data_IF_656660670438
#
_entry.id   IF_656660670438
#
_cell.length_a   1.000
_cell.length_b   1.000
_cell.length_c   1.000
_cell.angle_alpha   90.00
_cell.angle_beta   90.00
_cell.angle_gamma   90.00
#
_symmetry.space_group_name_H-M   'P 1'
#
loop_
_entity.id
_entity.type
_entity.pdbx_description
1 polymer ?
#
# COMPACT_ATOMS: atom_id res chain seq x y z
N UNK A 1 -15.37 1.86 4.47
CA UNK A 1 -13.97 1.20 4.66
C UNK A 1 -13.32 2.61 5.86
N UNK A 2 -12.29 1.93 6.52
CA UNK A 2 -11.76 2.57 7.88
C UNK A 2 -10.97 3.95 7.12
N UNK A 3 -11.87 5.21 7.11
CA UNK A 3 -10.90 6.38 6.57
C UNK A 3 -10.06 7.04 7.49
N UNK A 4 -9.13 7.74 7.30
CA UNK A 4 -8.01 8.38 8.26
C UNK A 4 -8.97 9.86 7.97
N UNK A 5 -8.44 10.86 8.15
CA UNK A 5 -8.97 12.26 7.85
C UNK A 5 -7.72 13.10 8.50
N UNK A 6 -7.58 14.32 7.40
CA UNK A 6 -6.60 14.88 7.14
C UNK A 6 -7.84 16.43 7.33
N UNK A 7 -7.55 17.40 7.93
CA UNK A 7 -8.43 18.74 7.96
C UNK A 7 -7.16 19.93 7.65
N UNK A 8 -7.65 20.85 7.37
CA UNK A 8 -6.34 21.99 7.19
C UNK A 8 -7.41 23.41 6.81
N UNK A 9 -6.93 24.09 7.91
CA UNK A 9 -7.69 25.73 8.16
C UNK A 9 -6.64 26.74 7.59
N UNK A 10 -6.80 27.56 7.35
CA UNK A 10 -6.25 29.07 6.86
C UNK A 10 -6.74 29.69 5.98
N UNK A 11 -6.10 31.17 5.64
CA UNK A 11 -6.67 32.41 4.92
C UNK A 11 -6.36 31.95 3.53
N UNK A 12 -6.64 30.31 3.34
CA UNK A 12 -6.57 30.53 1.81
C UNK A 12 -7.86 30.60 0.98
N UNK A 13 -7.75 31.16 -0.22
CA UNK A 13 -8.93 31.11 -1.38
C UNK A 13 -9.61 29.91 -1.62
N UNK A 14 -10.48 29.78 -2.22
CA UNK A 14 -11.59 28.33 -3.16
C UNK A 14 -10.44 28.26 -4.48
N UNK A 15 -9.58 29.23 -5.38
CA UNK A 15 -9.26 29.04 -6.49
C UNK A 15 -7.71 28.46 -5.66
N UNK A 16 -7.11 29.28 -4.67
CA UNK A 16 -5.61 28.51 -3.83
C UNK A 16 -6.03 26.86 -3.89
N UNK A 17 -7.00 26.56 -2.94
CA UNK A 17 -6.60 25.47 -2.56
C UNK A 17 -7.58 24.27 -3.86
N UNK A 18 -8.02 24.77 -4.47
CA UNK A 18 -8.73 23.93 -5.88
C UNK A 18 -7.46 23.79 -6.80
N UNK A 19 -6.55 25.02 -6.96
CA UNK A 19 -5.38 25.34 -7.91
C UNK A 19 -4.26 23.91 -7.16
N UNK A 20 -4.25 23.94 -5.12
CA UNK A 20 -3.10 22.94 -4.72
C UNK A 20 -3.73 21.07 -5.11
N UNK A 21 -5.20 21.41 -4.95
CA UNK A 21 -5.72 19.37 -5.30
C UNK A 21 -5.27 19.40 -6.71
N UNK A 22 -5.42 20.23 -7.80
CA UNK A 22 -5.15 20.33 -8.89
C UNK A 22 -3.81 19.93 -9.24
N UNK A 23 -2.95 20.35 -9.02
CA UNK A 23 -1.69 20.20 -9.23
C UNK A 23 -1.41 18.71 -8.19
N UNK A 24 -1.98 18.10 -7.31
CA UNK A 24 -1.79 16.65 -6.49
C UNK A 24 -2.28 15.81 -6.93
N UNK A 25 -3.28 15.89 -7.47
CA UNK A 25 -4.62 14.88 -7.59
C UNK A 25 -5.02 15.27 -8.80
N UNK A 26 -4.92 13.77 -10.01
CA UNK A 26 -4.76 13.74 -11.31
C UNK A 26 -6.07 14.27 -11.60
N UNK A 27 -6.24 14.38 -12.89
CA UNK A 27 -8.18 14.42 -13.63
C UNK A 27 -9.01 15.28 -12.58
N UNK A 28 -7.93 16.39 -11.87
CA UNK A 28 -9.12 17.37 -11.21
C UNK A 28 -9.48 18.75 -12.41
N UNK A 29 -10.91 18.64 -12.33
CA UNK A 29 -11.27 19.81 -13.46
C UNK A 29 -10.62 21.09 -13.29
N UNK A 30 -10.47 21.82 -14.63
CA UNK A 30 -9.20 22.97 -14.48
C UNK A 30 -10.04 24.24 -13.40
N UNK A 31 -11.12 24.34 -13.43
CA UNK A 31 -11.67 25.62 -13.22
C UNK A 31 -12.90 24.75 -11.30
N UNK A 32 -12.96 25.51 -10.40
CA UNK A 32 -13.52 25.13 -9.45
C UNK A 32 -15.19 25.42 -9.90
N UNK A 33 -15.96 24.53 -9.12
CA UNK A 33 -17.00 24.41 -9.19
C UNK A 33 -17.69 25.75 -8.29
N UNK A 34 -18.12 26.81 -9.02
CA UNK A 34 -18.35 28.25 -8.30
C UNK A 34 -19.87 27.47 -6.95
N UNK A 35 -19.60 26.49 -6.36
CA UNK A 35 -20.36 25.63 -5.02
C UNK A 35 -19.90 26.50 -4.24
N UNK A 36 -20.67 26.65 -3.15
CA UNK A 36 -19.74 26.97 -1.37
C UNK A 36 -18.55 25.94 -1.06
N UNK A 37 -18.94 24.47 -1.57
CA UNK A 37 -17.40 23.48 -1.11
C UNK A 37 -17.57 22.88 -2.71
N UNK A 38 -16.47 21.83 -3.32
CA UNK A 38 -16.36 21.22 -4.04
C UNK A 38 -16.22 19.65 -3.43
N UNK A 39 -16.73 19.00 -3.64
CA UNK A 39 -16.83 17.33 -3.24
C UNK A 39 -15.88 16.38 -4.60
N UNK A 40 -14.99 15.81 -4.25
CA UNK A 40 -14.30 15.05 -5.22
C UNK A 40 -13.92 13.63 -5.38
N UNK A 41 -14.17 12.68 -5.47
CA UNK A 41 -13.60 11.25 -5.12
C UNK A 41 -12.96 10.79 -6.14
N UNK A 42 -11.97 9.67 -5.66
CA UNK A 42 -10.84 9.32 -6.63
C UNK A 42 -10.66 7.72 -5.87
N UNK A 43 -10.25 6.79 -7.05
CA UNK A 43 -9.78 5.44 -6.35
C UNK A 43 -8.19 5.14 -7.09
N UNK A 44 -7.70 4.75 -6.31
CA UNK A 44 -6.49 3.77 -6.35
C UNK A 44 -6.44 3.05 -7.39
N UNK A 45 -6.22 3.17 -8.51
CA UNK A 45 -5.26 2.10 -9.67
C UNK A 45 -4.84 0.91 -9.31
N UNK A 46 -3.72 1.00 -7.86
CA UNK A 46 -3.31 0.42 -7.67
C UNK A 46 -3.70 -0.84 -6.58
N UNK A 47 -4.20 -0.34 -5.55
CA UNK A 47 -4.97 -0.77 -4.27
C UNK A 47 -6.51 -0.85 -4.54
N UNK A 48 -7.18 -0.49 -5.10
CA UNK A 48 -8.55 0.31 -4.81
C UNK A 48 -8.67 0.88 -3.59
N UNK A 49 -7.99 1.29 -3.21
CA UNK A 49 -8.13 2.39 -1.94
C UNK A 49 -8.94 4.11 -2.19
N UNK A 50 -9.50 4.43 -1.23
CA UNK A 50 -10.49 5.83 -1.89
C UNK A 50 -9.80 7.20 -1.05
N UNK A 51 -10.01 8.20 -1.81
CA UNK A 51 -9.35 9.26 -1.57
C UNK A 51 -10.79 10.22 -1.79
N UNK A 52 -11.58 10.83 -0.55
CA UNK A 52 -12.28 11.77 -0.53
C UNK A 52 -11.48 13.36 -0.39
N UNK A 53 -11.66 13.98 -1.22
CA UNK A 53 -11.79 16.01 -0.99
C UNK A 53 -12.84 16.45 -1.43
N UNK A 54 -12.78 16.95 0.02
CA UNK A 54 -14.05 18.04 0.20
C UNK A 54 -13.39 19.22 0.62
N UNK A 55 -13.56 20.89 -0.02
CA UNK A 55 -12.98 21.56 0.30
C UNK A 55 -13.45 23.21 -0.09
N UNK A 56 -13.38 23.85 0.31
CA UNK A 56 -13.96 24.92 0.73
C UNK A 56 -13.24 26.50 0.57
N UNK A 57 -13.70 27.38 0.85
CA UNK A 57 -12.84 28.99 0.89
C UNK A 57 -12.07 28.56 2.45
N UNK A 58 -10.94 28.83 3.10
CA UNK A 58 -10.69 28.56 4.59
C UNK A 58 -10.63 27.24 5.06
N UNK A 59 -11.09 26.30 4.43
CA UNK A 59 -11.21 24.98 5.28
C UNK A 59 -11.08 23.50 4.12
N UNK A 60 -10.16 22.61 4.29
CA UNK A 60 -10.14 21.04 3.19
C UNK A 60 -9.75 20.39 4.46
N UNK A 61 -10.67 19.06 3.68
CA UNK A 61 -10.92 17.98 4.37
C UNK A 61 -10.42 16.95 3.57
N UNK A 62 -9.57 15.87 3.46
CA UNK A 62 -9.51 14.84 3.36
C UNK A 62 -9.52 13.14 3.77
N UNK A 63 -10.44 12.84 3.62
CA UNK A 63 -10.42 11.49 3.72
C UNK A 63 -9.88 9.86 3.22
N UNK A 64 -9.07 8.96 3.00
CA UNK A 64 -8.61 7.99 2.28
C UNK A 64 -8.35 6.84 3.78
N UNK A 65 -9.04 5.90 2.97
CA UNK A 65 -8.76 4.48 3.60
C UNK A 65 -7.37 4.12 4.05
N UNK A 66 -6.29 5.39 3.22
CA UNK A 66 -5.08 4.73 2.99
C UNK A 66 -3.98 5.87 3.93
N UNK A 67 -3.49 5.50 4.92
CA UNK A 67 -2.68 6.76 5.57
C UNK A 67 -1.37 7.56 5.05
N UNK A 68 -1.10 6.60 3.57
CA UNK A 68 0.28 7.33 2.70
C UNK A 68 -0.09 8.03 2.11
N UNK A 69 -1.40 8.09 1.49
CA UNK A 69 -1.98 8.92 1.13
C UNK A 69 -2.35 10.33 1.74
N UNK A 70 -3.03 10.45 2.77
CA UNK A 70 -3.01 11.46 3.60
C UNK A 70 -1.43 11.87 4.03
N UNK A 71 -0.75 11.03 3.92
CA UNK A 71 1.22 11.82 4.37
C UNK A 71 1.16 12.81 3.11
N UNK A 72 1.23 12.02 1.74
CA UNK A 72 1.58 12.84 0.75
C UNK A 72 0.62 14.21 0.38
N UNK A 73 -0.05 14.00 0.73
CA UNK A 73 -1.52 15.09 0.52
C UNK A 73 -0.87 16.13 1.54
N UNK A 74 -0.66 15.51 2.59
CA UNK A 74 -0.41 16.75 4.06
C UNK A 74 1.14 17.31 3.48
N UNK A 75 1.93 16.60 3.08
CA UNK A 75 2.93 16.99 2.97
C UNK A 75 3.17 18.26 1.50
N UNK A 76 2.46 17.70 0.59
CA UNK A 76 2.71 18.90 -0.55
C UNK A 76 1.87 19.96 0.01
N UNK A 77 0.32 19.91 0.33
CA UNK A 77 -0.02 21.30 0.85
C UNK A 77 0.40 21.98 1.82
N UNK A 78 1.17 21.34 2.48
CA UNK A 78 2.25 21.98 4.12
C UNK A 78 3.12 23.00 2.84
N UNK A 79 3.82 22.15 1.92
CA UNK A 79 5.05 22.88 0.68
C UNK A 79 4.52 24.36 0.23
N UNK A 80 3.24 23.71 -0.35
CA UNK A 80 2.58 25.08 -1.13
C UNK A 80 2.43 25.99 -0.63
N UNK A 81 1.47 25.88 0.59
CA UNK A 81 1.19 26.83 2.17
C UNK A 81 2.32 27.91 1.83
N UNK A 82 3.79 26.94 2.77
CA UNK A 82 5.23 27.26 2.81
C UNK A 82 5.55 28.67 1.62
N UNK A 83 5.21 28.01 0.49
CA UNK A 83 5.48 28.82 -1.15
C UNK A 83 5.05 29.91 -0.94
N UNK A 84 3.83 30.09 -0.83
CA UNK A 84 2.75 31.01 -0.81
C UNK A 84 2.84 32.09 0.55
N UNK A 85 3.52 31.59 1.54
CA UNK A 85 3.26 31.89 3.09
C UNK A 85 2.01 32.11 3.62
N UNK A 86 1.39 31.05 3.38
CA UNK A 86 0.35 31.26 3.83
C UNK A 86 0.39 30.33 5.49
N UNK A 87 -0.04 30.71 6.55
CA UNK A 87 -0.51 29.95 7.47
C UNK A 87 -1.85 29.29 7.24
N UNK A 88 -1.32 27.97 7.49
CA UNK A 88 -2.23 26.84 7.63
C UNK A 88 -2.11 26.18 9.19
N UNK A 89 -3.71 25.63 9.58
CA UNK A 89 -3.68 24.75 10.73
C UNK A 89 -3.94 23.27 9.84
N UNK A 90 -3.33 22.38 10.95
CA UNK A 90 -3.03 20.97 10.52
C UNK A 90 -3.85 20.31 11.43
N UNK A 91 -4.87 19.63 10.82
CA UNK A 91 -5.22 18.34 12.01
C UNK A 91 -5.11 17.13 11.53
N UNK A 92 -4.74 15.99 11.78
CA UNK A 92 -4.74 14.42 11.45
C UNK A 92 -5.40 13.36 12.55
N UNK A 93 -6.52 13.15 12.09
CA UNK A 93 -7.28 11.84 12.53
C UNK A 93 -7.15 10.30 11.93
N UNK A 94 -6.44 9.50 12.81
CA UNK A 94 -5.66 8.40 12.26
C UNK A 94 -6.57 7.05 12.94
N UNK A 95 -7.38 6.63 11.72
CA UNK A 95 -8.00 5.04 12.14
C UNK A 95 -6.77 4.19 11.79
N UNK A 96 -6.81 3.42 13.25
CA UNK A 96 -5.48 2.31 12.95
C UNK A 96 -6.31 0.91 12.21
N UNK A 97 -7.59 1.09 12.12
CA UNK A 97 -8.19 -0.43 11.53
C UNK A 97 -7.89 0.00 9.96
N UNK A 98 -7.53 1.42 9.65
CA UNK A 98 -7.22 1.23 7.96
C UNK A 98 -5.57 0.46 7.78
N UNK A 99 -4.56 0.34 8.64
CA UNK A 99 -3.34 -0.72 8.63
C UNK A 99 -4.24 -2.04 7.94
N UNK A 100 -5.23 -2.42 9.39
CA UNK A 100 -5.72 -3.80 8.99
C UNK A 100 -6.11 -3.85 7.59
N UNK A 101 -7.50 -2.81 7.02
CA UNK A 101 -7.68 -3.14 5.99
C UNK A 101 -6.30 -3.01 4.49
N UNK A 102 -5.75 -2.34 4.39
CA UNK A 102 -4.80 -1.86 3.15
C UNK A 102 -3.87 -3.32 3.96
N UNK A 103 -3.58 -3.97 4.69
CA UNK A 103 -3.10 -5.10 5.12
C UNK A 103 -3.64 -6.60 4.15
N UNK A 104 -5.35 -5.78 4.55
CA UNK A 104 -5.83 -7.32 3.74
C UNK A 104 -6.43 -7.46 1.87
N UNK A 105 -5.51 -6.25 1.69
CA UNK A 105 -5.55 -5.50 0.14
C UNK A 105 -4.32 -6.42 -0.11
N UNK A 106 -3.59 -6.02 0.32
CA UNK A 106 -2.33 -6.75 -0.11
C UNK A 106 -2.01 -8.26 0.01
N UNK A 107 -2.61 -8.77 1.30
CA UNK A 107 -2.53 -9.71 1.03
C UNK A 107 -2.64 -10.79 -0.18
N UNK A 108 -3.64 -11.08 -0.27
CA UNK A 108 -3.59 -12.16 -1.54
C UNK A 108 -2.46 -11.80 -2.85
N UNK A 109 -2.44 -10.28 -2.75
CA UNK A 109 -1.31 -10.54 -4.00
C UNK A 109 1.03 -10.48 -3.75
N UNK A 110 0.80 -10.68 -2.34
CA UNK A 110 1.81 -11.36 -1.32
C UNK A 110 1.99 -12.66 -1.22
N UNK A 111 0.89 -13.40 -0.78
CA UNK A 111 0.57 -14.61 -1.00
C UNK A 111 0.28 -15.55 -2.31
N UNK A 112 0.18 -15.05 -3.13
CA UNK A 112 0.09 -15.06 -4.78
C UNK A 112 1.89 -15.53 -5.11
N UNK A 113 2.60 -14.35 -4.53
CA UNK A 113 3.75 -14.17 -5.20
C UNK A 113 4.53 -15.59 -4.20
N UNK A 114 4.09 -15.38 -3.14
CA UNK A 114 4.95 -16.24 -2.74
C UNK A 114 4.91 -17.44 -2.49
N UNK A 115 3.55 -17.98 -3.10
CA UNK A 115 3.33 -19.23 -3.53
C UNK A 115 4.12 -19.74 -4.83
N UNK A 116 4.39 -19.12 -6.07
CA UNK A 116 4.81 -19.00 -7.12
C UNK A 116 6.51 -18.98 -7.15
N UNK A 117 6.93 -18.27 -5.79
CA UNK A 117 8.47 -18.46 -5.65
C UNK A 117 8.90 -19.90 -4.88
N UNK A 118 7.97 -20.33 -3.84
CA UNK A 118 7.98 -21.35 -3.48
C UNK A 118 8.09 -22.65 -4.42
N UNK A 119 7.00 -22.83 -5.51
CA UNK A 119 6.96 -23.61 -6.55
C UNK A 119 8.26 -23.82 -7.92
N UNK A 120 8.84 -22.07 -8.08
CA UNK A 120 9.45 -21.82 -8.45
C UNK A 120 11.11 -22.95 -7.97
N UNK A 121 11.45 -22.55 -6.80
CA UNK A 121 12.45 -22.83 -5.96
C UNK A 121 12.15 -24.98 -5.76
N UNK A 122 11.17 -25.29 -5.70
CA UNK A 122 10.92 -27.02 -5.92
C UNK A 122 11.36 -27.26 -7.63
N UNK A 123 10.67 -26.70 -8.34
CA UNK A 123 11.06 -27.12 -9.55
C UNK A 123 12.59 -26.96 -10.12
N UNK A 124 13.36 -26.33 -9.36
CA UNK A 124 14.86 -26.06 -9.57
C UNK A 124 15.43 -27.24 -8.99
N UNK A 125 14.79 -27.67 -7.36
CA UNK A 125 15.18 -28.32 -6.64
C UNK A 125 14.82 -29.95 -7.63
N UNK A 126 13.79 -30.03 -8.42
CA UNK A 126 13.72 -31.58 -9.27
C UNK A 126 14.34 -31.66 -10.40
N UNK A 127 14.90 -30.40 -11.15
CA UNK A 127 15.83 -30.35 -11.90
C UNK A 127 17.41 -30.59 -11.95
N UNK A 128 17.54 -30.20 -10.49
CA UNK A 128 18.97 -30.66 -10.36
C UNK A 128 18.74 -31.84 -9.94
N UNK A 129 18.12 -32.85 -9.24
CA UNK A 129 17.89 -34.04 -9.29
C UNK A 129 18.18 -35.07 -10.49
N UNK A 130 17.78 -34.54 -11.29
CA UNK A 130 18.21 -35.06 -12.87
C UNK A 130 16.58 -35.75 -12.81
N UNK A 131 15.05 -35.47 -12.21
CA UNK A 131 13.67 -35.63 -12.73
C UNK A 131 13.50 -35.57 -14.30
N UNK A 132 14.15 -36.10 -15.25
CA UNK A 132 14.16 -35.76 -16.45
C UNK A 132 13.85 -36.49 -17.53
N UNK A 133 13.26 -37.95 -17.10
CA UNK A 133 13.17 -38.91 -17.74
C UNK A 133 11.43 -39.81 -17.46
N UNK A 134 10.54 -40.37 -18.01
CA UNK A 134 8.85 -40.52 -17.90
C UNK A 134 8.83 -41.42 -17.04
N UNK A 135 9.92 -42.45 -16.57
CA UNK A 135 10.09 -42.92 -15.37
C UNK A 135 10.11 -42.45 -14.14
N UNK A 136 11.22 -41.74 -13.60
CA UNK A 136 11.34 -40.95 -12.66
C UNK A 136 10.47 -39.69 -12.37
N UNK A 137 10.05 -39.65 -13.27
CA UNK A 137 8.56 -38.43 -12.72
C UNK A 137 7.18 -39.39 -12.98
N UNK A 138 7.20 -40.83 -12.92
CA UNK A 138 5.75 -41.51 -12.57
C UNK A 138 5.82 -42.37 -11.17
N UNK A 139 7.21 -41.84 -10.85
CA UNK A 139 7.72 -42.37 -9.18
C UNK A 139 7.43 -41.17 -8.50
N UNK A 140 7.26 -39.95 -8.86
CA UNK A 140 6.83 -38.79 -8.11
C UNK A 140 5.61 -38.74 -7.73
N UNK A 141 4.93 -37.66 -6.55
CA UNK A 141 3.76 -37.43 -6.43
C UNK A 141 2.93 -36.43 -7.38
N UNK A 142 1.51 -36.60 -7.45
CA UNK A 142 0.90 -36.22 -8.63
C UNK A 142 0.95 -34.82 -8.48
N UNK A 143 1.31 -34.45 -7.02
CA UNK A 143 1.07 -33.01 -7.34
C UNK A 143 2.35 -32.53 -7.86
N UNK A 144 4.14 -32.94 -7.18
CA UNK A 144 5.15 -32.78 -8.58
C UNK A 144 4.88 -33.22 -10.06
N UNK A 145 4.38 -33.90 -10.03
CA UNK A 145 4.49 -34.11 -12.11
C UNK A 145 3.23 -32.98 -12.30
N UNK A 146 2.36 -33.15 -11.72
CA UNK A 146 1.88 -31.37 -12.08
C UNK A 146 2.35 -30.19 -11.96
N UNK A 147 3.24 -30.01 -11.21
CA UNK A 147 4.41 -29.01 -11.55
C UNK A 147 5.37 -29.13 -12.42
N UNK A 148 5.73 -30.11 -12.72
CA UNK A 148 6.57 -29.79 -13.80
C UNK A 148 5.81 -30.17 -15.75
N UNK A 149 4.56 -30.49 -15.28
CA UNK A 149 3.85 -30.15 -16.45
C UNK A 149 3.73 -28.64 -16.52
N UNK A 150 3.59 -27.86 -15.18
CA UNK A 150 2.96 -25.96 -15.68
C UNK A 150 4.72 -25.53 -15.37
N UNK A 151 5.79 -26.15 -15.65
CA UNK A 151 7.13 -25.70 -15.47
C UNK A 151 7.74 -24.09 -16.08
N UNK A 152 6.82 -24.42 -17.46
CA UNK A 152 7.44 -23.10 -18.61
C UNK A 152 6.07 -21.87 -17.88
N UNK A 153 5.12 -21.96 -18.09
CA UNK A 153 3.85 -21.11 -17.68
C UNK A 153 4.19 -20.52 -16.18
N UNK A 154 4.79 -21.00 -15.06
CA UNK A 154 5.27 -20.56 -14.10
C UNK A 154 6.01 -19.64 -13.80
N UNK A 155 7.51 -20.49 -14.48
CA UNK A 155 8.54 -19.53 -14.86
C UNK A 155 8.32 -18.25 -15.38
N UNK A 156 7.52 -18.73 -16.55
CA UNK A 156 7.06 -17.15 -17.17
C UNK A 156 6.25 -15.86 -16.66
N UNK A 157 5.39 -16.73 -15.48
CA UNK A 157 5.12 -15.71 -14.71
C UNK A 157 5.97 -15.13 -13.43
N UNK A 158 6.32 -16.00 -13.37
CA UNK A 158 7.25 -15.57 -12.80
C UNK A 158 8.45 -14.61 -13.03
N UNK A 159 8.93 -14.45 -14.04
CA UNK A 159 9.92 -13.73 -14.77
C UNK A 159 9.03 -11.59 -15.13
N UNK A 160 7.88 -12.31 -15.13
CA UNK A 160 6.81 -11.08 -15.62
C UNK A 160 6.38 -10.30 -14.19
N UNK A 161 6.38 -11.09 -13.32
CA UNK A 161 6.33 -10.20 -11.83
C UNK A 161 7.27 -8.90 -10.82
N UNK A 162 8.40 -8.83 -11.70
CA UNK A 162 9.64 -8.23 -10.47
C UNK A 162 8.96 -6.96 -10.17
N UNK A 163 8.75 -5.97 -11.38
CA UNK A 163 8.70 -4.64 -11.07
C UNK A 163 7.46 -4.44 -10.27
N UNK A 164 5.81 -5.50 -9.82
CA UNK A 164 5.03 -5.53 -9.37
C UNK A 164 5.29 -5.74 -8.08
N UNK A 165 6.10 -7.07 -7.57
CA UNK A 165 6.71 -6.92 -6.29
C UNK A 165 7.28 -6.14 -5.98
N UNK A 166 8.20 -5.25 -6.11
CA UNK A 166 9.17 -4.34 -5.99
C UNK A 166 8.31 -3.40 -5.42
N UNK A 167 7.18 -2.93 -6.03
CA UNK A 167 5.93 -1.61 -6.18
C UNK A 167 5.48 -1.94 -4.63
N UNK A 168 5.24 -3.43 -4.46
CA UNK A 168 3.67 -3.83 -3.20
C UNK A 168 4.99 -3.88 -2.27
N UNK A 169 6.42 -3.75 -2.15
CA UNK A 169 7.56 -3.81 -1.00
C UNK A 169 7.51 -2.64 -0.95
N UNK A 170 7.75 -1.81 -1.60
CA UNK A 170 7.62 -0.09 -1.61
C UNK A 170 6.20 0.17 -0.98
N UNK A 171 5.24 -0.13 -0.97
CA UNK A 171 4.02 0.33 -0.76
C UNK A 171 3.74 0.26 0.44
N UNK A 172 4.04 -1.28 0.66
CA UNK A 172 3.98 -1.69 2.09
C UNK A 172 5.53 -0.96 3.23
N UNK A 173 6.43 -0.31 3.18
CA UNK A 173 7.18 -0.37 3.70
C UNK A 173 7.16 1.42 3.73
N UNK A 174 6.65 2.15 2.72
CA UNK A 174 6.06 3.07 3.29
C UNK A 174 4.44 3.44 3.94
N UNK A 175 4.26 2.70 3.91
CA UNK A 175 2.79 2.37 4.79
C UNK A 175 3.35 2.14 6.42
N UNK A 176 3.86 1.23 6.29
CA UNK A 176 4.76 1.14 7.99
C UNK A 176 5.01 2.76 8.04
N UNK A 177 6.20 3.22 7.37
CA UNK A 177 6.77 4.58 8.32
C UNK A 177 5.80 6.05 8.13
N UNK A 178 5.28 5.78 7.16
CA UNK A 178 3.99 7.05 7.43
C UNK A 178 2.84 6.35 8.29
N UNK A 179 2.50 5.32 8.86
CA UNK A 179 1.60 5.29 10.09
C UNK A 179 2.62 5.56 11.36
N UNK A 180 4.02 5.18 11.68
CA UNK A 180 4.57 5.18 12.90
C UNK A 180 5.13 6.61 12.98
N UNK A 181 4.86 7.49 11.27
CA UNK A 181 5.61 9.25 11.70
C UNK A 181 4.15 9.54 12.39
N UNK A 182 2.95 9.45 11.74
CA UNK A 182 1.74 9.98 12.25
C UNK A 182 1.60 10.19 13.93
N UNK A 183 2.47 8.39 14.21
CA UNK A 183 2.26 8.55 15.62
C UNK A 183 3.61 8.93 16.51
N UNK A 184 4.27 9.83 15.89
CA UNK A 184 5.24 9.82 16.51
C UNK A 184 6.56 10.06 16.88
N UNK A 185 6.61 8.51 16.05
CA UNK A 185 7.84 7.19 15.89
C UNK A 185 8.35 7.08 15.15
N UNK A 186 9.45 7.11 14.71
CA UNK A 186 10.51 6.87 13.56
C UNK A 186 11.01 5.11 13.59
N UNK A 187 10.41 4.89 12.49
CA UNK A 187 10.77 3.56 12.18
C UNK A 187 11.87 2.45 11.01
N UNK A 188 12.70 4.05 10.69
CA UNK A 188 13.32 3.58 9.41
C UNK A 188 14.38 2.43 9.99
N UNK A 189 15.29 2.34 10.94
CA UNK A 189 15.55 1.02 11.46
C UNK A 189 15.04 -0.02 11.05
N UNK A 190 13.98 -0.16 11.58
CA UNK A 190 13.23 -1.65 11.09
C UNK A 190 12.88 -2.51 9.97
N UNK A 191 13.20 -1.16 8.41
CA UNK A 191 12.58 -1.90 7.13
C UNK A 191 13.12 -3.01 7.05
N UNK A 192 14.33 -3.12 7.39
CA UNK A 192 15.53 -4.50 6.89
C UNK A 192 14.40 -5.42 7.04
N UNK A 193 13.91 -5.86 8.84
CA UNK A 193 13.38 -6.57 9.22
C UNK A 193 11.94 -6.62 8.63
N UNK A 194 11.31 -5.60 8.18
CA UNK A 194 10.22 -5.76 7.08
C UNK A 194 10.16 -6.33 6.29
N UNK A 195 11.65 -5.96 5.41
CA UNK A 195 11.96 -6.67 4.00
C UNK A 195 11.68 -8.28 4.49
N UNK A 196 12.34 -8.63 5.20
CA UNK A 196 12.87 -9.65 5.96
C UNK A 196 11.67 -10.77 5.73
N UNK A 197 10.23 -9.93 6.69
CA UNK A 197 9.18 -10.80 6.63
C UNK A 197 8.28 -10.80 5.57
N UNK A 198 8.09 -9.79 4.69
CA UNK A 198 8.02 -9.72 2.95
C UNK A 198 8.49 -10.73 2.52
N UNK A 199 9.91 -11.12 2.75
CA UNK A 199 10.38 -12.16 1.75
C UNK A 199 9.96 -13.35 1.94
N UNK A 200 10.18 -13.55 3.34
CA UNK A 200 9.52 -15.14 3.79
C UNK A 200 8.01 -14.79 3.93
N UNK A 201 7.44 -14.08 3.14
CA UNK A 201 5.92 -13.69 3.58
C UNK A 201 4.83 -14.72 5.11
N UNK A 202 4.50 -14.28 5.37
CA UNK A 202 3.28 -14.62 6.42
C UNK A 202 2.68 -13.45 6.57
N UNK A 203 1.67 -13.40 6.56
CA UNK A 203 0.18 -12.48 7.09
C UNK A 203 0.41 -11.97 8.48
N UNK A 204 0.49 -13.50 9.65
CA UNK A 204 0.42 -13.12 10.75
C UNK A 204 1.28 -12.47 11.16
N UNK A 205 2.99 -12.97 10.80
CA UNK A 205 3.89 -11.97 11.29
C UNK A 205 3.91 -10.56 10.88
N UNK A 206 3.57 -10.37 9.56
CA UNK A 206 3.17 -8.69 8.99
C UNK A 206 2.40 -7.81 9.76
N UNK A 207 1.13 -8.72 10.01
CA UNK A 207 0.31 -7.70 10.55
C UNK A 207 1.12 -7.75 12.48
N UNK A 208 1.63 -8.35 12.91
CA UNK A 208 1.43 -8.39 14.53
C UNK A 208 3.01 -7.10 14.26
N UNK A 209 3.81 -7.30 13.38
CA UNK A 209 5.12 -6.18 12.71
C UNK A 209 4.25 -4.75 12.71
N UNK A 210 3.48 -4.61 12.37
CA UNK A 210 2.52 -3.05 11.99
C UNK A 210 1.74 -2.93 13.73
N UNK A 211 1.23 -3.85 13.86
CA UNK A 211 0.21 -3.60 15.14
C UNK A 211 0.82 -4.76 15.99
N UNK A 212 1.78 -4.59 16.82
CA UNK A 212 2.02 -5.35 17.96
C UNK A 212 1.28 -6.14 19.30
N UNK A 213 0.34 -4.79 19.07
CA UNK A 213 -0.62 -5.24 20.26
C UNK A 213 -1.82 -6.66 20.24
N UNK A 214 -1.98 -6.51 18.83
CA UNK A 214 -2.23 -7.99 18.76
C UNK A 214 -1.69 -9.07 19.00
N UNK A 215 -0.63 -9.24 19.35
CA UNK A 215 0.25 -10.28 19.98
C UNK A 215 -0.67 -10.73 21.18
N UNK A 216 -0.93 -9.37 22.02
CA UNK A 216 -1.97 -9.55 23.48
C UNK A 216 -3.20 -10.19 23.22
N UNK A 217 -3.78 -9.93 22.51
CA UNK A 217 -5.34 -10.43 21.75
C UNK A 217 -5.79 -12.01 22.00
N UNK A 218 -4.87 -12.92 21.15
CA UNK A 218 -4.89 -13.90 20.94
C UNK A 218 -4.42 -15.03 22.41
N UNK A 219 -4.12 -14.10 23.75
CA UNK A 219 -3.44 -14.66 24.69
C UNK A 219 -4.70 -14.67 25.63
N UNK A 220 -6.15 -14.64 25.52
CA UNK A 220 -7.13 -13.76 26.58
C UNK A 220 -8.31 -14.92 25.77
#
# INVERSE_FOLDING_TARGET
>A
RPFNLLTIKGPFSLAEIHSWVFQCVPEVPEKPQFIDATVLFFESTFLGTHLECNFQKGEAKFASDNISTISIIREFLTKEATKKKIKIDINVVINDDSINHILKLIDPKLQSHAKLSKEISLLDALHELGVNDTETIKALSTEYQNLLEKDKELRAEFSNQPAYLDRLYGITTDLYIDYYKFKGTSVKSKIPKLLTILDNYNYKNLLLFFRPEFETSDSI
#
